data_IF_846372317641
#
_entry.id   IF_846372317641
#
_cell.length_a   1.000
_cell.length_b   1.000
_cell.length_c   1.000
_cell.angle_alpha   90.00
_cell.angle_beta   90.00
_cell.angle_gamma   90.00
#
_symmetry.space_group_name_H-M   'P 1'
#
loop_
_entity.id
_entity.type
_entity.pdbx_description
1 polymer ?
#
# COMPACT_ATOMS: atom_id res chain seq x y z
N UNK A 1 21.75 20.56 -0.48
CA UNK A 1 20.41 20.75 -0.28
C UNK A 1 20.17 21.57 0.88
N UNK A 2 18.63 22.41 0.75
CA UNK A 2 19.44 23.29 2.19
C UNK A 2 18.77 22.23 3.12
N UNK A 3 18.95 22.09 4.34
CA UNK A 3 18.63 21.69 5.68
C UNK A 3 18.41 22.52 6.74
N UNK A 4 17.39 21.74 7.27
CA UNK A 4 16.91 22.69 8.78
C UNK A 4 17.03 23.99 9.06
N UNK A 5 18.95 24.24 9.30
CA UNK A 5 19.82 25.05 9.55
C UNK A 5 19.76 25.69 8.50
N UNK A 6 19.30 26.03 7.36
CA UNK A 6 19.18 26.81 6.24
C UNK A 6 20.92 26.77 5.88
N UNK A 7 21.67 26.14 5.78
CA UNK A 7 22.98 25.79 5.87
C UNK A 7 22.78 24.88 4.12
N UNK A 8 23.37 25.04 3.27
CA UNK A 8 23.94 24.15 1.78
C UNK A 8 24.22 23.28 2.04
N UNK A 9 24.43 21.53 1.95
CA UNK A 9 25.36 20.40 2.52
C UNK A 9 25.21 19.83 1.17
N UNK A 10 25.71 18.95 0.84
CA UNK A 10 26.23 17.96 -0.29
C UNK A 10 25.48 17.07 0.48
N UNK A 11 24.06 16.34 -0.78
CA UNK A 11 23.21 15.34 -0.19
C UNK A 11 22.69 15.11 -1.34
N UNK A 12 22.41 13.55 -1.49
CA UNK A 12 21.72 12.92 -2.13
C UNK A 12 19.98 12.58 -2.00
N UNK A 13 19.11 12.80 -2.63
CA UNK A 13 17.82 12.49 -2.75
C UNK A 13 17.32 11.37 -3.44
N UNK A 14 16.69 10.82 -2.43
CA UNK A 14 16.18 9.81 -2.90
C UNK A 14 14.68 9.88 -2.95
N UNK A 15 14.37 9.21 -4.07
CA UNK A 15 13.07 8.73 -4.76
C UNK A 15 12.67 7.77 -4.58
N UNK A 16 11.26 7.39 -4.22
CA UNK A 16 11.03 5.80 -4.16
C UNK A 16 9.65 5.85 -4.37
N UNK A 17 8.87 4.58 -5.24
CA UNK A 17 7.34 4.36 -5.56
C UNK A 17 7.58 3.52 -4.70
N UNK A 18 6.46 3.54 -4.09
CA UNK A 18 5.69 2.31 -3.04
C UNK A 18 3.62 1.54 -3.18
N UNK A 19 3.87 0.33 -3.36
CA UNK A 19 3.03 0.09 -3.15
C UNK A 19 2.60 -1.04 -1.70
N UNK A 20 1.44 -0.58 -1.03
CA UNK A 20 1.39 -1.28 0.02
C UNK A 20 2.27 -0.93 1.11
N UNK A 21 3.65 -0.03 0.80
CA UNK A 21 4.52 0.35 2.18
C UNK A 21 5.65 -0.55 1.37
N UNK A 22 5.48 -1.44 0.43
CA UNK A 22 7.00 -1.94 -0.18
C UNK A 22 7.46 -0.85 -1.52
N UNK A 23 8.82 -1.05 -1.26
CA UNK A 23 9.21 -0.30 -1.75
C UNK A 23 9.35 -0.87 -3.48
N UNK A 24 8.88 -0.52 -4.59
CA UNK A 24 8.80 -1.48 -5.59
C UNK A 24 10.13 -0.48 -6.45
N UNK A 25 10.49 0.32 -6.61
CA UNK A 25 11.41 1.04 -7.21
C UNK A 25 12.17 2.61 -6.48
N UNK A 26 13.24 2.99 -6.50
CA UNK A 26 13.92 3.81 -5.90
C UNK A 26 14.97 4.80 -7.20
N UNK A 27 15.29 5.67 -6.89
CA UNK A 27 16.08 6.72 -7.54
C UNK A 27 16.79 7.33 -6.76
N UNK A 28 18.08 7.86 -6.90
CA UNK A 28 19.20 8.96 -6.37
C UNK A 28 19.52 10.48 -7.11
N UNK A 29 19.13 10.98 -6.67
CA UNK A 29 19.77 12.62 -7.21
C UNK A 29 20.47 12.83 -6.52
N UNK A 30 21.61 14.18 -7.27
CA UNK A 30 22.15 15.08 -6.19
C UNK A 30 21.28 16.75 -6.60
N UNK A 31 20.48 16.97 -6.64
CA UNK A 31 19.53 18.01 -7.25
C UNK A 31 18.41 18.20 -6.15
N UNK A 32 18.12 19.34 -5.78
CA UNK A 32 17.04 19.78 -4.64
C UNK A 32 15.44 19.45 -5.37
N UNK A 33 15.58 19.69 -6.62
CA UNK A 33 14.41 19.39 -7.43
C UNK A 33 14.17 17.78 -7.90
N UNK A 34 12.76 17.46 -7.64
CA UNK A 34 12.26 15.86 -7.10
C UNK A 34 11.78 16.31 -8.85
N UNK A 35 11.20 16.93 -9.34
CA UNK A 35 10.32 17.21 -10.36
C UNK A 35 10.37 16.83 -11.73
N UNK A 36 12.49 16.89 -12.18
CA UNK A 36 12.47 16.85 -13.30
C UNK A 36 12.95 15.47 -13.46
N UNK A 37 13.45 15.05 -12.37
CA UNK A 37 13.48 13.16 -12.52
C UNK A 37 12.37 12.24 -12.25
N UNK A 38 10.56 12.99 -12.08
CA UNK A 38 9.72 11.32 -12.28
C UNK A 38 9.31 11.04 -13.25
N UNK A 39 9.88 11.18 -14.64
CA UNK A 39 9.82 10.72 -15.97
C UNK A 39 10.95 9.17 -15.66
N UNK A 40 12.32 9.68 -15.64
CA UNK A 40 13.69 8.76 -15.31
C UNK A 40 13.43 8.12 -14.18
N UNK A 41 12.69 8.19 -13.59
CA UNK A 41 11.94 7.35 -12.27
C UNK A 41 11.20 6.25 -12.53
N UNK A 42 10.24 6.94 -13.41
CA UNK A 42 9.00 5.96 -13.51
C UNK A 42 9.73 4.99 -14.73
N UNK A 43 10.16 5.39 -15.73
CA UNK A 43 11.20 4.44 -16.84
C UNK A 43 12.02 3.38 -16.52
N UNK A 44 12.95 3.42 -15.25
CA UNK A 44 13.50 2.66 -14.38
C UNK A 44 12.43 1.57 -13.61
N UNK A 45 11.44 1.72 -13.93
CA UNK A 45 10.38 0.84 -13.33
C UNK A 45 10.48 -0.24 -14.15
N UNK A 46 10.19 -1.57 -13.73
CA UNK A 46 10.38 -2.97 -14.77
C UNK A 46 8.96 -2.94 -15.33
N UNK A 47 7.56 -2.69 -14.50
CA UNK A 47 6.31 -2.66 -15.05
C UNK A 47 5.75 -1.39 -14.12
N UNK A 48 5.34 -0.71 -14.88
CA UNK A 48 4.60 0.68 -14.86
C UNK A 48 3.41 0.54 -14.38
N UNK A 49 2.85 1.31 -13.07
CA UNK A 49 1.64 1.50 -12.61
C UNK A 49 0.46 1.71 -13.22
N UNK A 50 -0.98 1.32 -12.78
CA UNK A 50 -2.07 1.75 -12.84
C UNK A 50 -2.01 3.30 -13.07
N UNK A 51 -1.71 3.48 -11.84
CA UNK A 51 -2.09 4.66 -11.38
C UNK A 51 -1.21 4.73 -10.28
N UNK A 52 -0.95 6.70 -10.68
CA UNK A 52 0.04 7.07 -9.74
C UNK A 52 -0.03 8.37 -9.04
N UNK A 53 0.35 8.16 -7.70
CA UNK A 53 0.07 9.57 -6.75
C UNK A 53 1.17 10.48 -5.90
N UNK A 54 1.06 11.47 -5.88
CA UNK A 54 2.40 12.90 -6.28
C UNK A 54 2.34 13.78 -4.77
N UNK A 55 3.26 14.29 -4.44
CA UNK A 55 3.27 15.51 -3.62
C UNK A 55 3.02 16.47 -4.85
N UNK A 56 2.76 17.83 -5.02
CA UNK A 56 2.28 18.79 -5.77
C UNK A 56 3.99 19.27 -6.57
N UNK A 57 5.45 19.17 -6.21
CA UNK A 57 6.39 18.77 -6.66
C UNK A 57 6.19 18.34 -8.02
N UNK A 58 5.83 17.18 -8.35
CA UNK A 58 5.40 15.94 -9.32
C UNK A 58 4.73 17.06 -10.81
N UNK A 59 3.57 17.85 -9.69
CA UNK A 59 2.73 18.44 -10.72
C UNK A 59 3.05 19.26 -12.07
N UNK A 60 4.12 18.78 -13.02
CA UNK A 60 4.16 19.79 -14.17
C UNK A 60 3.55 19.06 -15.27
N UNK A 61 3.77 20.55 -16.09
CA UNK A 61 3.29 20.04 -17.70
C UNK A 61 4.09 18.82 -18.61
N UNK A 62 4.86 18.72 -18.05
CA UNK A 62 5.58 17.40 -18.73
C UNK A 62 5.61 16.27 -17.91
N UNK A 63 5.33 15.85 -16.91
CA UNK A 63 4.86 15.06 -16.53
C UNK A 63 2.99 14.49 -16.43
N UNK A 64 2.47 15.36 -16.80
CA UNK A 64 1.35 15.50 -16.74
C UNK A 64 0.75 14.66 -18.44
N UNK A 65 1.79 15.23 -19.35
CA UNK A 65 2.07 14.82 -20.86
C UNK A 65 2.55 13.37 -20.87
N UNK A 66 3.35 13.04 -20.15
CA UNK A 66 4.06 11.77 -19.98
C UNK A 66 2.66 10.26 -19.25
N UNK A 67 2.01 10.94 -18.62
CA UNK A 67 1.46 10.28 -17.79
C UNK A 67 0.16 9.87 -18.50
N UNK A 68 -0.37 11.28 -19.35
CA UNK A 68 -1.53 10.59 -20.18
C UNK A 68 -0.76 10.06 -21.55
N UNK A 69 0.25 9.98 -22.34
CA UNK A 69 1.09 9.57 -23.34
C UNK A 69 0.96 8.18 -22.83
N UNK A 70 1.24 7.64 -21.77
CA UNK A 70 1.23 5.78 -21.40
C UNK A 70 0.72 5.44 -20.57
N UNK A 71 -0.96 6.35 -20.73
CA UNK A 71 -2.52 5.74 -20.52
C UNK A 71 -2.60 5.34 -18.77
N UNK A 72 -1.53 6.35 -17.92
CA UNK A 72 -1.41 5.80 -16.37
C UNK A 72 -2.55 7.33 -15.82
N UNK A 73 -3.14 6.47 -14.83
CA UNK A 73 -4.08 7.02 -14.21
C UNK A 73 -3.48 8.47 -12.92
N UNK A 74 -3.81 9.76 -13.27
CA UNK A 74 -2.99 10.25 -12.44
C UNK A 74 -3.71 10.93 -11.36
N UNK A 75 -2.92 11.26 -10.43
CA UNK A 75 -3.18 11.73 -9.11
C UNK A 75 -2.24 12.53 -7.94
N UNK A 76 -1.21 13.18 -9.49
CA UNK A 76 0.07 14.03 -8.76
C UNK A 76 -0.80 15.42 -8.69
N UNK A 77 -0.63 16.00 -7.39
CA UNK A 77 -1.47 17.13 -7.23
C UNK A 77 -0.38 18.20 -7.90
N UNK A 78 -0.94 19.14 -8.18
CA UNK A 78 -0.19 20.79 -8.68
C UNK A 78 0.36 21.32 -7.91
N UNK A 79 1.22 22.73 -7.99
CA UNK A 79 1.75 23.35 -6.94
C UNK A 79 0.51 24.61 -6.04
N UNK A 80 -0.24 24.39 -6.60
CA UNK A 80 -1.46 25.47 -6.43
C UNK A 80 -2.89 24.86 -5.79
N UNK A 81 -2.73 23.38 -6.11
CA UNK A 81 -3.69 22.69 -5.75
C UNK A 81 -4.73 22.87 -4.13
N UNK A 82 -3.66 22.68 -2.95
CA UNK A 82 -4.04 22.77 -1.73
C UNK A 82 -4.12 24.38 -1.29
N UNK A 83 -3.47 25.32 -2.27
CA UNK A 83 -3.75 27.22 -1.89
C UNK A 83 -5.29 27.19 -2.63
N UNK A 84 -5.70 27.16 -3.61
CA UNK A 84 -6.78 27.63 -3.90
C UNK A 84 -7.82 27.16 -3.50
N UNK A 85 -8.47 26.36 -2.95
CA UNK A 85 -9.51 26.07 -2.07
C UNK A 85 -9.16 26.97 -0.23
N UNK A 86 -8.04 27.96 0.04
CA UNK A 86 -8.17 28.61 1.49
C UNK A 86 -8.56 29.86 0.74
N UNK A 87 -9.38 30.39 1.49
CA UNK A 87 -9.75 31.85 1.74
C UNK A 87 -8.94 32.64 1.56
N UNK A 88 -7.81 32.81 2.19
CA UNK A 88 -6.44 33.43 1.66
C UNK A 88 -6.23 33.71 0.27
N UNK A 89 -6.09 32.60 -0.47
CA UNK A 89 -5.78 32.73 -1.98
C UNK A 89 -6.66 33.52 -2.77
N UNK A 90 -8.08 33.01 -2.34
CA UNK A 90 -9.21 33.91 -3.03
C UNK A 90 -9.05 35.43 -2.31
N UNK A 91 -8.69 35.70 -1.47
CA UNK A 91 -8.60 37.38 -1.41
C UNK A 91 -7.46 37.75 -2.26
N UNK A 92 -6.22 36.94 -2.68
CA UNK A 92 -4.96 37.25 -3.62
C UNK A 92 -5.68 38.05 -4.88
N UNK A 93 -6.25 39.04 -4.89
CA UNK A 93 -6.91 39.37 -6.24
C UNK A 93 -6.08 40.25 -6.89
N UNK A 94 -5.35 40.21 -7.20
CA UNK A 94 -3.87 40.41 -8.31
C UNK A 94 -3.14 39.06 -8.22
N UNK A 95 -4.04 37.44 -8.05
CA UNK A 95 -3.31 36.53 -8.73
C UNK A 95 -3.89 36.11 -9.86
N UNK A 96 -3.27 35.14 -10.77
CA UNK A 96 -3.96 34.92 -12.19
C UNK A 96 -4.73 34.35 -12.19
N UNK A 97 -4.64 33.85 -10.96
CA UNK A 97 -5.73 32.28 -11.28
C UNK A 97 -7.35 33.32 -10.77
N UNK A 98 -6.97 34.34 -10.07
CA UNK A 98 -7.79 34.33 -9.69
C UNK A 98 -8.95 35.77 -10.77
N UNK A 99 -8.60 35.95 -11.95
CA UNK A 99 -8.38 36.72 -13.42
C UNK A 99 -9.83 35.83 -13.87
N UNK A 100 -10.89 36.63 -14.31
CA UNK A 100 -11.49 36.33 -15.10
C UNK A 100 -11.33 35.83 -17.01
N UNK A 101 -12.01 34.89 -17.10
CA UNK A 101 -11.55 34.85 -18.35
C UNK A 101 -12.30 34.34 -19.02
N UNK A 102 -12.64 35.47 -20.17
CA UNK A 102 -13.74 35.50 -21.78
C UNK A 102 -12.75 34.55 -22.47
N UNK A 103 -13.92 33.55 -22.78
CA UNK A 103 -13.52 32.44 -23.94
C UNK A 103 -13.49 32.99 -25.28
N UNK A 104 -14.42 33.85 -25.63
CA UNK A 104 -15.51 34.28 -27.06
C UNK A 104 -14.39 34.95 -27.54
N UNK A 105 -13.65 36.19 -26.10
CA UNK A 105 -12.94 37.15 -27.09
C UNK A 105 -11.52 36.85 -26.94
N UNK A 106 -11.27 35.79 -25.83
CA UNK A 106 -9.57 35.83 -25.51
C UNK A 106 -8.94 36.73 -24.76
N UNK A 107 -9.72 37.15 -23.97
CA UNK A 107 -9.30 38.25 -22.75
C UNK A 107 -9.19 37.76 -21.77
N UNK A 108 -8.30 38.72 -20.82
CA UNK A 108 -8.16 38.12 -19.41
C UNK A 108 -8.99 39.59 -18.91
N UNK A 109 -9.48 39.62 -17.63
CA UNK A 109 -10.09 40.61 -17.18
C UNK A 109 -9.48 40.94 -15.53
N UNK A 110 -8.60 41.85 -15.65
CA UNK A 110 -8.11 42.68 -14.20
C UNK A 110 -9.20 42.88 -12.82
N UNK A 111 -8.88 42.67 -11.99
CA UNK A 111 -9.59 43.19 -10.79
C UNK A 111 -10.53 44.68 -11.27
N UNK A 112 -9.45 45.52 -11.49
CA UNK A 112 -10.00 46.88 -11.97
C UNK A 112 -10.97 46.52 -13.66
N UNK A 113 -11.69 45.62 -13.74
CA UNK A 113 -12.22 45.29 -15.13
C UNK A 113 -11.52 45.77 -16.35
N UNK A 114 -10.59 45.95 -16.24
CA UNK A 114 -9.51 46.59 -17.31
C UNK A 114 -8.60 45.13 -18.32
N UNK A 115 -9.27 44.90 -19.43
CA UNK A 115 -9.19 44.26 -20.47
C UNK A 115 -7.09 43.95 -20.60
N UNK A 116 -6.97 42.44 -20.47
CA UNK A 116 -5.83 41.84 -20.92
C UNK A 116 -5.76 41.32 -22.74
N UNK A 117 -5.05 41.75 -22.85
CA UNK A 117 -4.97 40.98 -24.55
C UNK A 117 -3.93 40.21 -25.04
N UNK A 118 -4.05 39.63 -25.79
CA UNK A 118 -3.10 38.41 -26.35
C UNK A 118 -2.03 39.36 -26.88
N UNK A 119 -0.90 39.33 -26.79
CA UNK A 119 0.35 40.10 -26.97
C UNK A 119 1.34 39.41 -27.88
N UNK A 120 1.89 37.87 -27.34
CA UNK A 120 3.09 37.05 -28.28
C UNK A 120 2.96 35.86 -27.35
N UNK A 121 3.68 34.62 -27.68
CA UNK A 121 4.06 33.70 -27.16
C UNK A 121 5.27 33.73 -26.21
N UNK A 122 5.45 32.36 -25.10
CA UNK A 122 6.91 32.48 -24.80
C UNK A 122 7.17 31.11 -24.63
N UNK A 123 8.26 30.91 -25.02
CA UNK A 123 8.71 29.38 -25.14
C UNK A 123 9.85 29.27 -24.26
N UNK A 124 9.82 28.37 -22.74
CA UNK A 124 10.17 28.13 -21.98
C UNK A 124 10.97 26.73 -22.32
N UNK A 125 12.11 26.46 -22.36
CA UNK A 125 12.60 24.81 -21.92
C UNK A 125 12.94 24.90 -20.61
N UNK A 126 12.88 23.67 -19.88
CA UNK A 126 13.35 23.10 -18.76
C UNK A 126 14.61 21.97 -18.84
N UNK A 127 15.16 21.79 -17.74
CA UNK A 127 16.29 20.79 -17.84
C UNK A 127 16.68 19.93 -18.47
N UNK A 128 14.95 19.23 -18.78
CA UNK A 128 15.23 18.16 -19.44
C UNK A 128 15.09 17.88 -21.34
N UNK A 129 14.80 19.18 -21.09
CA UNK A 129 14.99 19.99 -22.75
C UNK A 129 13.72 20.24 -23.44
N UNK A 130 12.64 19.77 -22.44
CA UNK A 130 10.95 19.94 -22.64
C UNK A 130 10.68 21.59 -22.79
N UNK A 131 9.91 21.50 -24.31
CA UNK A 131 9.67 23.33 -24.72
C UNK A 131 8.04 23.22 -24.15
N UNK A 132 7.69 24.18 -23.12
CA UNK A 132 6.85 24.87 -22.65
C UNK A 132 6.38 25.99 -23.25
N UNK A 133 4.90 25.79 -24.34
CA UNK A 133 4.92 27.11 -24.56
C UNK A 133 3.61 28.16 -23.60
N UNK A 134 3.75 29.11 -23.50
CA UNK A 134 2.82 29.85 -22.75
C UNK A 134 2.73 31.53 -23.25
N UNK A 135 0.97 31.18 -23.49
CA UNK A 135 0.57 32.67 -23.55
C UNK A 135 0.66 33.97 -23.08
N UNK A 136 1.51 35.08 -23.70
CA UNK A 136 1.37 36.41 -22.67
C UNK A 136 0.10 37.33 -23.11
N UNK A 137 -0.47 37.29 -21.97
CA UNK A 137 -1.47 38.86 -22.06
C UNK A 137 -1.26 40.07 -21.31
N UNK A 138 -0.97 41.18 -21.67
CA UNK A 138 -0.74 42.05 -20.95
C UNK A 138 -2.02 43.29 -21.22
N UNK A 139 -2.30 44.18 -20.39
CA UNK A 139 -2.80 44.92 -20.17
C UNK A 139 -2.79 46.51 -20.77
N UNK A 140 -4.01 47.27 -21.84
CA UNK A 140 -3.61 48.11 -23.02
C UNK A 140 -3.05 49.24 -21.85
N UNK A 141 -3.45 49.64 -21.14
CA UNK A 141 -3.24 50.75 -19.92
C UNK A 141 -3.30 50.68 -18.58
N UNK A 142 -2.81 51.14 -17.76
CA UNK A 142 -2.83 50.81 -16.16
C UNK A 142 -2.02 51.71 -15.52
N UNK A 143 -2.16 53.34 -16.29
CA UNK A 143 -1.81 54.37 -16.06
C UNK A 143 -2.83 54.94 -14.51
N UNK A 144 -3.98 55.30 -14.95
CA UNK A 144 -5.14 55.68 -13.90
C UNK A 144 -5.71 54.42 -13.20
N UNK A 145 -4.73 53.56 -12.90
CA UNK A 145 -5.84 52.41 -12.05
C UNK A 145 -5.11 52.63 -10.74
N UNK A 146 -6.25 52.61 -9.58
CA UNK A 146 -6.27 52.92 -8.42
C UNK A 146 -5.55 51.42 -7.63
N UNK A 147 -5.08 50.23 -8.69
CA UNK A 147 -4.78 49.29 -7.85
C UNK A 147 -3.18 48.70 -8.50
N UNK A 148 -2.80 50.16 -9.38
CA UNK A 148 -1.13 49.91 -9.79
C UNK A 148 -0.31 49.77 -9.30
N UNK A 149 0.10 50.28 -7.90
CA UNK A 149 1.37 50.13 -6.84
C UNK A 149 0.75 48.31 -6.31
N UNK A 150 -0.16 48.02 -6.38
CA UNK A 150 0.59 46.26 -5.98
C UNK A 150 0.00 45.86 -6.71
N UNK A 151 -0.64 45.80 -7.92
CA UNK A 151 -0.92 44.95 -9.38
C UNK A 151 0.46 44.86 -9.85
N UNK A 152 1.13 46.45 -10.54
CA UNK A 152 1.95 45.94 -11.30
C UNK A 152 3.42 44.85 -11.12
N UNK A 153 4.80 44.78 -11.27
CA UNK A 153 5.38 44.47 -11.33
C UNK A 153 6.39 45.16 -12.01
N UNK A 154 7.09 46.28 -11.52
CA UNK A 154 8.37 47.38 -12.24
C UNK A 154 7.10 48.27 -12.85
N UNK A 155 7.64 49.04 -13.84
CA UNK A 155 7.17 50.18 -14.70
C UNK A 155 6.28 49.89 -15.54
N UNK A 156 6.32 48.19 -16.22
CA UNK A 156 5.10 48.00 -17.33
C UNK A 156 3.60 47.74 -16.79
N UNK A 157 2.91 47.66 -17.77
CA UNK A 157 1.43 47.31 -17.84
C UNK A 157 1.65 45.74 -17.44
N UNK A 158 0.31 45.31 -16.35
CA UNK A 158 0.69 44.34 -16.25
C UNK A 158 0.44 43.25 -17.11
N UNK A 159 1.02 42.52 -16.85
CA UNK A 159 1.19 41.20 -17.75
C UNK A 159 1.33 39.87 -17.17
N UNK A 160 0.50 39.07 -17.51
CA UNK A 160 0.72 37.68 -17.05
C UNK A 160 0.63 36.60 -18.33
N UNK A 161 1.42 35.37 -17.33
CA UNK A 161 1.52 34.06 -18.56
C UNK A 161 0.82 33.28 -18.09
N UNK A 162 0.01 32.30 -19.06
CA UNK A 162 -0.62 31.09 -19.30
C UNK A 162 -0.40 30.48 -20.28
N UNK A 163 0.11 29.17 -19.24
CA UNK A 163 -0.05 27.81 -20.26
C UNK A 163 -1.35 27.63 -20.44
N UNK A 164 -1.40 27.06 -21.61
CA UNK A 164 -3.41 26.87 -21.86
C UNK A 164 -3.52 25.24 -21.56
N UNK A 165 -2.10 24.67 -22.09
CA UNK A 165 -2.00 22.95 -22.43
C UNK A 165 -2.36 22.75 -20.57
N UNK A 166 -1.30 23.28 -19.92
CA UNK A 166 -0.78 22.87 -18.29
C UNK A 166 -1.96 23.57 -17.35
N UNK A 167 -2.74 24.21 -18.13
CA UNK A 167 -4.19 24.61 -17.29
C UNK A 167 -4.98 23.55 -17.72
N UNK A 168 -5.21 22.73 -19.01
CA UNK A 168 -5.92 22.06 -18.82
C UNK A 168 -5.17 20.77 -18.31
N UNK A 169 -4.24 20.31 -17.98
CA UNK A 169 -3.42 19.30 -17.21
C UNK A 169 -3.69 19.58 -15.92
N UNK A 170 -4.30 20.44 -15.10
CA UNK A 170 -4.18 20.74 -14.03
C UNK A 170 -6.24 20.51 -13.59
N UNK A 171 -7.43 21.09 -14.67
CA UNK A 171 -7.79 20.91 -14.71
C UNK A 171 -8.69 19.19 -15.07
N UNK A 172 -7.87 18.49 -15.36
CA UNK A 172 -7.73 16.89 -15.51
C UNK A 172 -7.49 16.12 -14.20
N UNK A 173 -6.16 17.05 -13.20
CA UNK A 173 -5.83 16.42 -12.17
C UNK A 173 -6.42 16.82 -11.48
N UNK A 174 -7.49 18.22 -11.10
CA UNK A 174 -8.34 18.62 -10.13
C UNK A 174 -9.65 17.62 -10.05
N UNK A 175 -10.11 17.09 -11.29
CA UNK A 175 -11.15 16.01 -11.49
C UNK A 175 -10.96 14.99 -10.82
N UNK A 176 -9.70 14.78 -11.30
CA UNK A 176 -8.96 13.20 -10.72
C UNK A 176 -9.09 13.08 -8.78
N UNK A 177 -7.80 14.30 -8.97
CA UNK A 177 -7.76 14.33 -7.24
C UNK A 177 -9.07 14.57 -6.21
N UNK A 178 -10.72 15.04 -6.65
CA UNK A 178 -11.63 15.41 -6.21
C UNK A 178 -12.12 14.28 -6.29
N UNK A 179 -12.69 13.18 -7.12
CA UNK A 179 -13.13 11.72 -7.24
C UNK A 179 -12.75 11.06 -5.91
N UNK A 180 -13.90 10.13 -6.00
CA UNK A 180 -13.91 9.36 -4.87
C UNK A 180 -12.57 8.65 -4.89
N UNK A 181 -12.02 7.85 -5.71
CA UNK A 181 -10.66 6.95 -5.95
C UNK A 181 -9.43 8.33 -5.85
N UNK A 182 -9.43 9.49 -6.19
CA UNK A 182 -8.69 10.33 -5.50
C UNK A 182 -8.31 10.84 -3.97
N UNK A 183 -9.72 10.85 -3.39
CA UNK A 183 -9.60 11.04 -1.90
C UNK A 183 -9.01 10.24 -1.55
N UNK A 184 -9.84 8.52 -2.09
CA UNK A 184 -8.70 7.54 -0.77
C UNK A 184 -7.28 7.38 -1.43
N UNK A 185 -6.92 7.71 -2.54
CA UNK A 185 -5.26 7.65 -2.85
C UNK A 185 -4.78 8.48 -2.05
N UNK A 186 -4.78 10.34 -2.11
CA UNK A 186 -4.70 11.11 -1.36
C UNK A 186 -4.41 10.93 0.31
N UNK A 187 -5.14 10.05 0.78
CA UNK A 187 -5.62 9.69 2.57
C UNK A 187 -4.71 8.55 2.43
N UNK A 188 -4.44 7.59 1.49
CA UNK A 188 -3.16 6.64 1.51
C UNK A 188 -1.63 7.19 1.45
N UNK A 189 -1.73 8.08 0.58
CA UNK A 189 -0.26 8.60 0.05
C UNK A 189 0.48 8.74 1.01
N UNK A 190 -0.12 9.63 2.51
CA UNK A 190 0.74 9.91 3.63
C UNK A 190 1.25 8.25 4.57
N UNK A 191 0.32 7.42 4.90
CA UNK A 191 0.41 6.33 5.17
C UNK A 191 1.72 5.66 4.34
N UNK A 192 2.06 5.77 3.09
CA UNK A 192 2.48 4.64 2.00
C UNK A 192 4.04 5.04 2.44
N UNK A 193 4.43 5.97 1.57
CA UNK A 193 5.75 6.92 1.51
C UNK A 193 6.47 7.04 2.88
N UNK A 194 5.53 7.85 4.09
CA UNK A 194 6.36 8.46 5.23
C UNK A 194 6.48 7.51 6.09
N UNK A 195 5.72 6.30 6.07
CA UNK A 195 5.74 5.25 7.03
C UNK A 195 6.97 4.51 6.59
N UNK A 196 7.52 4.34 5.12
CA UNK A 196 8.67 3.74 4.59
C UNK A 196 10.20 4.35 5.16
N UNK A 197 9.48 6.00 4.84
CA UNK A 197 11.09 6.60 4.96
C UNK A 197 11.11 6.57 6.67
N UNK A 198 10.04 7.15 7.91
CA UNK A 198 10.09 6.55 9.04
C UNK A 198 10.48 5.17 9.65
N UNK A 199 10.27 4.18 9.22
CA UNK A 199 11.18 2.99 9.35
C UNK A 199 12.41 3.24 9.38
N UNK A 200 12.76 3.46 7.84
CA UNK A 200 14.43 3.51 7.26
C UNK A 200 15.31 4.72 7.96
N UNK A 201 14.69 6.09 8.94
CA UNK A 201 15.21 6.41 9.49
C UNK A 201 15.51 6.59 10.92
N UNK A 202 14.35 6.24 11.28
CA UNK A 202 13.67 6.34 12.86
C UNK A 202 14.18 4.64 13.59
N UNK A 203 13.45 3.65 12.92
CA UNK A 203 13.81 1.90 13.18
C UNK A 203 14.95 1.64 13.43
N UNK A 204 15.52 1.63 11.63
CA UNK A 204 16.61 1.39 11.54
C UNK A 204 18.01 2.57 11.38
N UNK A 205 17.40 3.50 12.02
CA UNK A 205 18.18 4.47 12.12
C UNK A 205 19.42 5.34 11.06
N UNK A 206 18.79 4.48 10.11
CA UNK A 206 19.43 5.17 8.53
C UNK A 206 19.31 6.62 8.68
N UNK A 207 20.31 7.13 8.99
CA UNK A 207 19.99 8.92 8.81
C UNK A 207 21.30 9.77 7.39
N UNK A 208 22.19 8.58 7.19
CA UNK A 208 23.12 9.36 6.69
C UNK A 208 23.74 8.72 5.48
N UNK A 209 24.29 8.81 4.28
CA UNK A 209 25.04 7.46 3.91
C UNK A 209 26.26 7.50 4.34
N UNK A 210 26.92 5.83 4.21
CA UNK A 210 28.30 5.74 4.77
C UNK A 210 29.22 5.97 3.48
N UNK A 211 28.48 5.62 2.23
CA UNK A 211 29.44 5.94 0.90
C UNK A 211 29.18 6.92 0.03
N UNK A 212 30.24 7.20 -0.47
CA UNK A 212 30.15 8.41 -1.30
C UNK A 212 30.60 8.12 -3.00
N UNK A 213 29.62 8.79 -3.79
CA UNK A 213 29.38 8.11 -5.50
C UNK A 213 28.14 7.86 -5.24
N UNK A 214 27.88 8.05 -6.40
CA UNK A 214 26.67 7.50 -6.58
C UNK A 214 26.15 6.54 -7.31
N UNK A 215 27.15 5.56 -7.56
CA UNK A 215 27.04 4.40 -7.81
C UNK A 215 27.06 3.48 -6.55
N UNK A 216 28.07 3.93 -5.32
CA UNK A 216 28.18 3.33 -4.29
C UNK A 216 27.01 3.44 -3.22
N UNK A 217 26.48 4.75 -3.12
CA UNK A 217 25.48 5.17 -2.58
C UNK A 217 23.93 4.77 -3.24
N UNK A 218 23.49 4.10 -4.75
CA UNK A 218 22.93 3.45 -5.16
C UNK A 218 22.58 2.15 -4.94
N UNK A 219 23.89 1.31 -4.57
CA UNK A 219 23.94 -0.04 -3.81
C UNK A 219 23.68 0.14 -2.20
N UNK A 220 23.68 1.19 -1.83
CA UNK A 220 23.87 1.32 0.26
C UNK A 220 22.16 1.33 0.09
N UNK A 221 21.45 2.31 -0.62
CA UNK A 221 19.85 2.33 -0.45
C UNK A 221 19.07 1.22 -1.13
N UNK A 222 19.89 0.52 -2.24
CA UNK A 222 19.51 -1.01 -2.87
C UNK A 222 19.29 -1.80 -1.63
N UNK A 223 20.48 -2.28 -0.90
CA UNK A 223 20.49 -3.28 0.11
C UNK A 223 19.44 -2.79 1.56
N UNK A 224 19.02 -1.55 1.88
CA UNK A 224 18.02 -0.79 2.66
C UNK A 224 16.92 -1.43 2.26
N UNK A 225 16.75 -0.87 0.57
CA UNK A 225 15.18 -0.82 0.42
C UNK A 225 14.67 -2.87 0.30
N UNK A 226 15.45 -3.33 0.34
CA UNK A 226 15.84 -5.15 0.33
C UNK A 226 15.11 -5.76 1.73
N UNK A 227 16.16 -4.89 2.35
CA UNK A 227 16.05 -5.34 3.57
C UNK A 227 14.72 -4.77 4.28
N UNK A 228 14.09 -4.01 4.55
CA UNK A 228 13.05 -3.22 4.43
C UNK A 228 12.16 -4.41 4.01
N UNK A 229 12.13 -4.44 2.77
CA UNK A 229 11.23 -5.46 1.94
C UNK A 229 10.96 -6.26 2.59
N UNK A 230 11.86 -7.14 2.99
CA UNK A 230 12.23 -8.61 3.73
C UNK A 230 11.49 -8.37 5.26
N UNK A 231 12.24 -7.22 5.67
CA UNK A 231 11.11 -8.01 6.95
C UNK A 231 9.51 -7.34 7.27
N UNK A 232 9.47 -6.52 6.15
CA UNK A 232 7.83 -6.46 6.25
C UNK A 232 7.01 -7.69 5.86
N UNK A 233 7.64 -8.63 4.35
CA UNK A 233 7.48 -9.76 4.19
C UNK A 233 6.86 -10.24 5.39
N UNK A 234 8.13 -10.75 6.40
CA UNK A 234 7.92 -11.40 7.80
C UNK A 234 7.04 -11.06 8.42
N UNK A 235 6.99 -9.53 8.58
CA UNK A 235 5.77 -9.44 9.54
C UNK A 235 4.14 -9.59 9.23
N UNK A 236 4.26 -9.23 7.67
CA UNK A 236 2.82 -9.65 6.97
C UNK A 236 2.46 -11.11 6.88
N UNK A 237 3.47 -12.26 6.85
CA UNK A 237 3.38 -13.29 7.00
C UNK A 237 3.03 -14.12 8.30
N UNK A 238 3.68 -13.23 9.47
CA UNK A 238 3.89 -13.59 10.87
C UNK A 238 2.13 -13.11 11.25
N UNK A 239 1.56 -11.89 10.60
CA UNK A 239 0.27 -11.49 11.09
C UNK A 239 -0.80 -12.48 10.56
N UNK A 240 -0.62 -13.04 9.19
CA UNK A 240 -1.21 -14.25 8.42
C UNK A 240 -1.49 -15.13 9.33
N UNK A 241 -0.46 -15.90 9.96
CA UNK A 241 -0.71 -16.86 10.80
C UNK A 241 -1.25 -16.66 12.11
N UNK A 242 -1.26 -15.49 12.81
CA UNK A 242 -1.56 -15.21 13.70
C UNK A 242 -3.13 -14.70 13.37
N UNK A 243 -3.71 -14.51 12.72
CA UNK A 243 -5.28 -14.14 12.26
C UNK A 243 -5.76 -15.73 11.77
N UNK A 244 -5.35 -16.26 11.15
CA UNK A 244 -5.65 -17.32 10.72
C UNK A 244 -5.52 -18.72 12.33
N UNK A 245 -4.92 -18.97 13.37
CA UNK A 245 -4.94 -19.50 14.35
C UNK A 245 -6.00 -18.94 15.10
N UNK A 246 -6.17 -17.67 14.97
CA UNK A 246 -7.09 -16.70 16.18
C UNK A 246 -8.82 -17.22 15.21
N UNK A 247 -9.00 -17.40 14.27
CA UNK A 247 -10.38 -17.67 13.39
C UNK A 247 -10.44 -18.77 13.66
N UNK A 248 -9.56 -20.07 13.96
CA UNK A 248 -9.21 -21.22 14.29
C UNK A 248 -10.23 -21.61 15.62
N UNK A 249 -9.59 -20.87 16.46
CA UNK A 249 -9.53 -20.35 17.97
C UNK A 249 -11.48 -20.20 18.18
N UNK A 250 -12.05 -19.38 17.28
CA UNK A 250 -13.26 -18.82 17.69
C UNK A 250 -14.13 -19.48 16.94
N UNK A 251 -13.73 -20.49 15.73
CA UNK A 251 -14.29 -21.51 15.23
C UNK A 251 -14.74 -22.57 16.59
N UNK A 252 -13.58 -22.91 17.13
CA UNK A 252 -13.73 -23.89 18.06
C UNK A 252 -14.14 -23.48 19.17
N UNK A 253 -14.48 -22.42 19.53
CA UNK A 253 -15.44 -21.83 20.78
C UNK A 253 -16.60 -21.87 20.45
N UNK A 254 -16.90 -21.95 19.30
CA UNK A 254 -18.59 -21.37 18.79
C UNK A 254 -18.76 -23.09 18.55
N UNK A 255 -18.18 -23.57 18.59
CA UNK A 255 -18.18 -25.44 18.34
C UNK A 255 -18.74 -26.12 19.85
N UNK A 256 -17.57 -25.60 20.94
CA UNK A 256 -18.19 -26.06 22.39
C UNK A 256 -19.30 -25.14 22.87
N UNK A 257 -19.91 -24.31 22.39
CA UNK A 257 -20.98 -23.50 22.97
C UNK A 257 -21.95 -24.21 22.48
N UNK A 258 -22.16 -24.09 20.96
CA UNK A 258 -22.99 -25.00 20.11
C UNK A 258 -23.15 -26.52 20.62
N UNK A 259 -22.15 -27.26 21.03
CA UNK A 259 -22.27 -28.36 21.65
C UNK A 259 -22.84 -28.51 22.95
N UNK A 260 -22.44 -27.79 24.00
CA UNK A 260 -22.72 -27.52 25.33
C UNK A 260 -24.48 -26.92 25.26
N UNK A 261 -25.21 -25.87 24.59
CA UNK A 261 -25.72 -25.71 24.17
C UNK A 261 -26.79 -26.92 24.10
N UNK A 262 -26.24 -27.39 22.67
CA UNK A 262 -27.55 -29.03 22.46
C UNK A 262 -27.25 -29.75 23.79
N UNK A 263 -26.31 -29.80 24.28
CA UNK A 263 -26.28 -31.29 25.53
C UNK A 263 -27.25 -30.51 26.32
N UNK A 264 -27.08 -28.72 26.98
CA UNK A 264 -28.17 -28.58 27.94
C UNK A 264 -29.49 -28.58 27.37
N UNK A 265 -29.68 -28.43 26.51
CA UNK A 265 -31.67 -28.55 25.69
C UNK A 265 -31.90 -30.16 25.83
N UNK A 266 -30.76 -31.24 25.66
CA UNK A 266 -30.88 -32.42 25.66
C UNK A 266 -30.83 -32.77 27.04
N UNK A 267 -30.21 -32.47 27.61
CA UNK A 267 -30.86 -32.27 29.35
C UNK A 267 -32.02 -31.95 29.83
N UNK A 268 -32.54 -31.03 29.33
CA UNK A 268 -33.93 -30.59 30.00
C UNK A 268 -34.75 -31.03 29.06
N UNK A 269 -34.36 -32.22 27.86
CA UNK A 269 -35.15 -33.13 27.60
C UNK A 269 -35.40 -34.75 27.75
N UNK A 270 -34.37 -34.75 28.58
CA UNK A 270 -34.42 -36.29 29.31
C UNK A 270 -34.23 -36.15 30.48
N UNK A 271 -35.05 -35.17 31.28
CA UNK A 271 -35.48 -34.97 32.25
C UNK A 271 -36.93 -35.56 32.65
N UNK A 272 -37.30 -36.00 31.60
CA UNK A 272 -39.04 -36.99 31.90
C UNK A 272 -38.28 -37.63 31.03
N UNK A 273 -37.99 -38.77 31.38
CA UNK A 273 -38.23 -40.59 30.70
C UNK A 273 -36.63 -41.06 31.28
N UNK A 274 -37.55 -41.77 32.25
CA UNK A 274 -37.39 -43.59 33.21
C UNK A 274 -35.41 -44.20 32.54
N UNK A 275 -35.05 -44.41 33.62
CA UNK A 275 -34.47 -45.56 34.29
C UNK A 275 -33.47 -45.97 33.49
N UNK A 276 -32.61 -46.64 33.67
CA UNK A 276 -31.19 -47.70 33.78
C UNK A 276 -29.98 -47.51 33.59
N UNK A 277 -29.21 -47.80 34.61
CA UNK A 277 -27.65 -47.17 35.24
C UNK A 277 -26.70 -48.31 34.19
N UNK A 278 -25.78 -48.15 33.69
CA UNK A 278 -24.82 -48.82 33.49
C UNK A 278 -23.65 -48.61 31.64
N UNK A 279 -24.74 -48.18 30.77
CA UNK A 279 -23.90 -48.05 29.22
C UNK A 279 -23.41 -46.78 28.55
N UNK A 280 -23.67 -45.75 29.55
CA UNK A 280 -23.16 -44.52 29.03
C UNK A 280 -21.93 -44.10 29.43
N UNK A 281 -21.34 -44.32 30.39
CA UNK A 281 -20.17 -43.30 31.51
C UNK A 281 -18.90 -44.43 30.74
N UNK A 282 -18.93 -44.85 29.86
CA UNK A 282 -17.49 -45.29 29.38
C UNK A 282 -17.42 -44.87 28.27
N UNK A 283 -18.35 -44.47 27.28
CA UNK A 283 -17.75 -43.82 26.22
C UNK A 283 -17.71 -41.99 26.65
N UNK A 284 -18.13 -41.56 27.44
CA UNK A 284 -17.91 -40.29 27.98
C UNK A 284 -16.14 -39.86 28.69
N UNK A 285 -15.97 -40.66 29.53
CA UNK A 285 -14.28 -40.47 30.10
C UNK A 285 -13.28 -41.12 28.56
N UNK A 286 -13.50 -42.11 27.51
CA UNK A 286 -12.97 -42.01 26.40
C UNK A 286 -12.82 -41.43 25.85
N UNK A 287 -13.65 -40.52 25.21
CA UNK A 287 -13.56 -39.73 24.61
C UNK A 287 -13.05 -38.03 25.02
N UNK A 288 -13.64 -37.97 26.45
CA UNK A 288 -12.51 -36.83 26.93
C UNK A 288 -10.98 -36.91 27.24
N UNK A 289 -10.52 -38.08 27.34
CA UNK A 289 -9.30 -38.31 27.41
C UNK A 289 -8.70 -38.25 25.70
N UNK A 290 -9.07 -38.84 25.05
CA UNK A 290 -8.73 -38.41 23.59
C UNK A 290 -8.10 -37.29 23.24
N UNK A 291 -9.49 -36.37 23.89
CA UNK A 291 -9.54 -35.15 23.02
C UNK A 291 -8.60 -34.17 24.23
N UNK A 292 -8.14 -34.89 25.79
CA UNK A 292 -7.76 -33.39 26.53
C UNK A 292 -6.14 -34.23 26.18
N UNK A 293 -5.97 -35.16 25.05
CA UNK A 293 -4.78 -35.66 24.90
C UNK A 293 -4.45 -34.74 23.37
N UNK A 294 -5.58 -34.57 22.84
CA UNK A 294 -5.20 -33.34 21.67
C UNK A 294 -5.17 -31.98 21.68
N UNK A 295 -5.80 -31.65 22.98
CA UNK A 295 -6.14 -30.30 23.53
C UNK A 295 -4.65 -29.79 23.93
N UNK A 296 -3.98 -30.99 24.67
CA UNK A 296 -2.56 -30.64 25.09
C UNK A 296 -1.78 -30.93 23.91
N UNK A 297 -1.79 -31.70 23.00
CA UNK A 297 -0.97 -31.77 21.91
C UNK A 297 -0.83 -30.38 21.08
N UNK A 298 -2.20 -29.76 20.98
CA UNK A 298 -2.45 -28.50 20.32
C UNK A 298 -1.62 -27.06 21.67
N UNK A 299 -1.73 -27.38 22.67
CA UNK A 299 -1.18 -26.78 23.23
C UNK A 299 0.29 -26.44 23.61
N UNK A 300 0.88 -27.83 23.69
CA UNK A 300 2.30 -27.88 23.67
C UNK A 300 2.65 -27.30 21.89
N UNK A 301 2.19 -27.44 21.08
CA UNK A 301 2.32 -26.92 19.86
C UNK A 301 1.99 -25.67 19.69
N UNK A 302 1.50 -24.66 20.31
CA UNK A 302 1.45 -23.25 20.79
C UNK A 302 2.63 -23.00 21.39
N UNK A 303 3.44 -23.33 22.37
CA UNK A 303 4.33 -23.36 22.86
C UNK A 303 6.08 -23.99 22.58
N UNK A 304 6.52 -23.21 21.95
CA UNK A 304 8.12 -24.30 21.47
C UNK A 304 8.75 -23.10 22.44
N UNK A 305 10.07 -23.96 22.60
CA UNK A 305 10.78 -25.44 22.40
C UNK A 305 11.31 -26.53 22.91
N UNK A 306 11.65 -27.62 22.50
CA UNK A 306 12.40 -28.18 23.41
C UNK A 306 12.09 -29.86 22.76
N UNK A 307 13.56 -30.69 22.67
CA UNK A 307 13.90 -32.02 22.39
C UNK A 307 12.52 -33.11 22.33
N UNK A 308 12.98 -33.72 21.52
CA UNK A 308 12.11 -35.55 21.88
C UNK A 308 12.57 -36.39 22.25
N UNK A 309 12.73 -37.07 23.35
CA UNK A 309 12.96 -38.30 24.20
C UNK A 309 12.10 -39.60 23.47
N UNK A 310 12.38 -40.88 23.69
CA UNK A 310 12.17 -42.14 22.63
C UNK A 310 10.97 -42.35 23.29
N UNK A 311 10.82 -42.16 24.50
CA UNK A 311 9.29 -42.35 25.29
C UNK A 311 8.05 -42.30 24.50
N UNK A 312 8.21 -41.40 23.75
CA UNK A 312 7.40 -40.49 22.70
C UNK A 312 6.52 -41.27 21.52
N UNK A 313 7.71 -42.15 21.26
CA UNK A 313 7.24 -43.03 19.85
C UNK A 313 6.25 -44.56 20.50
N UNK A 314 6.15 -44.53 21.66
CA UNK A 314 5.33 -45.78 22.19
C UNK A 314 4.22 -45.38 22.13
N UNK A 315 4.06 -44.27 22.93
CA UNK A 315 2.28 -43.44 22.48
C UNK A 315 1.64 -43.78 21.44
N UNK A 316 2.51 -43.83 20.04
CA UNK A 316 1.85 -43.58 18.90
C UNK A 316 1.47 -44.51 18.47
N UNK A 317 1.86 -45.33 18.86
CA UNK A 317 1.61 -46.96 18.49
C UNK A 317 1.02 -47.42 18.72
N UNK A 318 0.50 -47.17 19.82
CA UNK A 318 -0.99 -47.47 21.01
C UNK A 318 -1.73 -47.23 19.86
N UNK A 319 -1.91 -45.75 19.53
CA UNK A 319 -3.42 -45.44 18.87
C UNK A 319 -3.58 -45.68 17.33
N UNK A 320 -2.26 -46.51 16.83
CA UNK A 320 -3.34 -47.42 15.61
C UNK A 320 -3.39 -48.35 15.82
N UNK A 321 -3.03 -48.93 16.73
CA UNK A 321 -4.04 -50.49 16.56
C UNK A 321 -5.76 -50.47 17.18
N UNK A 322 -6.03 -49.49 18.02
CA UNK A 322 -7.23 -49.14 18.36
C UNK A 322 -8.33 -48.88 17.07
N UNK A 323 -8.11 -48.78 16.13
CA UNK A 323 -8.61 -48.30 15.08
C UNK A 323 -9.59 -49.76 13.90
N UNK A 324 -9.90 -50.82 14.64
CA UNK A 324 -10.54 -51.95 13.72
C UNK A 324 -12.21 -52.14 14.54
N UNK A 325 -12.07 -51.59 16.16
CA UNK A 325 -13.52 -51.17 16.90
C UNK A 325 -14.19 -50.68 16.44
N UNK A 326 -14.13 -49.20 15.62
CA UNK A 326 -14.51 -48.39 15.47
C UNK A 326 -16.17 -48.65 14.00
N UNK A 327 -15.67 -49.58 13.82
CA UNK A 327 -17.04 -49.69 12.29
C UNK A 327 -18.13 -50.76 13.06
N UNK A 328 -18.47 -50.91 14.42
CA UNK A 328 -20.21 -51.51 14.41
C UNK A 328 -20.97 -50.87 15.69
N UNK A 329 -20.54 -49.16 15.89
CA UNK A 329 -21.62 -49.08 16.85
C UNK A 329 -22.10 -47.39 16.68
N UNK A 330 -21.74 -46.94 15.61
CA UNK A 330 -22.66 -45.48 14.64
C UNK A 330 -23.30 -45.61 13.48
N UNK A 331 -24.55 -45.73 14.09
CA UNK A 331 -25.52 -45.57 12.77
C UNK A 331 -25.65 -43.88 12.03
N UNK A 332 -25.21 -43.59 11.98
CA UNK A 332 -25.11 -42.10 11.20
C UNK A 332 -23.86 -41.94 10.00
N UNK A 333 -24.20 -42.43 9.01
CA UNK A 333 -23.42 -41.82 7.74
C UNK A 333 -22.75 -40.83 7.78
N UNK A 334 -23.96 -40.21 7.74
CA UNK A 334 -23.19 -38.67 7.80
C UNK A 334 -21.95 -37.80 9.27
N UNK A 335 -21.31 -38.56 9.85
CA UNK A 335 -20.56 -38.76 10.64
C UNK A 335 -19.21 -39.39 10.46
N UNK A 336 -19.70 -40.08 10.49
CA UNK A 336 -18.49 -40.91 9.10
C UNK A 336 -17.49 -40.13 8.07
N UNK A 337 -18.84 -39.86 7.08
CA UNK A 337 -18.67 -39.15 6.33
C UNK A 337 -17.90 -37.54 6.47
N UNK A 338 -18.27 -36.58 7.57
CA UNK A 338 -17.66 -35.64 7.57
C UNK A 338 -16.23 -35.71 8.34
N UNK A 339 -15.85 -36.41 9.31
CA UNK A 339 -14.37 -37.09 9.59
C UNK A 339 -13.84 -37.60 8.63
N UNK A 340 -14.20 -38.40 7.20
CA UNK A 340 -13.66 -38.81 6.39
C UNK A 340 -13.80 -37.72 4.92
N UNK A 341 -14.44 -36.53 5.00
CA UNK A 341 -14.35 -35.38 3.73
C UNK A 341 -13.21 -34.65 5.16
N UNK A 342 -13.40 -34.25 6.32
CA UNK A 342 -12.41 -33.28 6.96
C UNK A 342 -10.55 -33.80 7.25
N UNK A 343 -10.73 -35.48 6.78
CA UNK A 343 -9.70 -35.99 6.56
C UNK A 343 -8.91 -35.67 5.20
N UNK A 344 -9.86 -36.27 4.46
CA UNK A 344 -9.79 -35.83 2.71
C UNK A 344 -9.27 -34.26 2.15
N UNK A 345 -9.90 -33.18 2.93
CA UNK A 345 -9.59 -32.55 2.25
C UNK A 345 -8.48 -31.60 3.72
N UNK A 346 -7.81 -32.21 4.33
CA UNK A 346 -6.83 -32.18 5.23
C UNK A 346 -5.27 -32.93 4.33
N UNK A 347 -5.55 -33.88 3.93
CA UNK A 347 -4.68 -34.83 2.92
C UNK A 347 -4.54 -33.95 1.74
N UNK A 348 -5.57 -33.86 0.80
CA UNK A 348 -5.53 -33.27 -0.39
C UNK A 348 -4.94 -31.45 -0.49
N UNK A 349 -4.98 -30.72 1.04
CA UNK A 349 -4.49 -29.59 1.23
C UNK A 349 -2.73 -29.98 1.49
N UNK A 350 -2.38 -31.01 2.37
CA UNK A 350 -0.84 -31.39 2.50
C UNK A 350 -0.35 -31.70 1.52
N UNK A 351 -1.22 -32.78 0.72
CA UNK A 351 -0.59 -33.11 -0.74
C UNK A 351 -0.43 -31.89 -1.74
N UNK A 352 -1.52 -31.13 -2.20
CA UNK A 352 -1.25 -29.88 -2.63
C UNK A 352 -0.25 -28.72 -2.25
N UNK A 353 0.52 -28.92 -0.67
CA UNK A 353 1.47 -28.16 -0.47
C UNK A 353 2.67 -28.84 -0.10
N UNK A 354 2.79 -30.65 -0.22
CA UNK A 354 4.21 -31.26 -0.49
C UNK A 354 4.35 -30.68 -2.36
N UNK A 355 3.47 -31.01 -3.16
CA UNK A 355 3.30 -31.05 -4.61
C UNK A 355 3.88 -29.45 -4.97
N UNK A 356 3.30 -28.57 -4.26
CA UNK A 356 3.83 -26.92 -5.00
C UNK A 356 5.28 -27.09 -3.87
N UNK A 357 5.40 -27.79 -3.04
CA UNK A 357 7.29 -27.78 -2.57
C UNK A 357 7.86 -28.75 -3.36
N UNK A 358 7.47 -29.77 -3.83
CA UNK A 358 8.55 -30.86 -4.25
C UNK A 358 8.47 -30.09 -5.73
N UNK A 359 7.71 -29.39 -6.42
CA UNK A 359 8.20 -28.11 -7.88
C UNK A 359 8.92 -27.39 -7.79
N UNK A 360 8.73 -27.08 -6.37
CA UNK A 360 9.68 -25.88 -6.26
C UNK A 360 11.27 -25.86 -5.70
N UNK A 361 10.84 -27.05 -5.06
CA UNK A 361 12.14 -27.27 -4.27
C UNK A 361 13.41 -28.51 -4.74
N UNK A 362 12.43 -29.14 -5.94
CA UNK A 362 13.54 -30.46 -6.79
C UNK A 362 13.61 -30.09 -7.63
N UNK A 363 12.77 -28.91 -8.55
CA UNK A 363 13.05 -28.86 -9.98
C UNK A 363 14.14 -28.62 -10.45
N UNK A 364 15.49 -28.23 -9.52
CA UNK A 364 16.60 -28.19 -9.97
C UNK A 364 18.33 -28.63 -9.60
N UNK A 365 18.09 -29.97 -9.48
CA UNK A 365 19.33 -30.46 -9.53
C UNK A 365 19.32 -31.87 -10.34
N UNK A 366 19.33 -31.45 -11.58
CA UNK A 366 20.47 -32.44 -12.31
C UNK A 366 21.38 -31.75 -13.22
N UNK A 367 22.78 -31.44 -12.79
CA UNK A 367 24.20 -32.14 -13.08
C UNK A 367 23.80 -32.46 -14.49
N UNK A 368 24.81 -32.10 -15.17
CA UNK A 368 25.94 -32.91 -15.92
C UNK A 368 27.05 -31.36 -16.05
N UNK A 369 28.20 -31.10 -15.44
CA UNK A 369 29.61 -30.93 -15.75
C UNK A 369 30.03 -32.17 -16.80
N UNK A 370 30.85 -32.33 -17.37
CA UNK A 370 32.42 -31.18 -17.28
C UNK A 370 32.08 -29.74 -18.49
#
# INVERSE_FOLDING_TARGET
MRIKDDRLLPAYNVMIGTENQFILNYSIYQKSSETDFFIDHMENMRVLPKSVTGDSAFGSEENYQYLKAKKIKNFLKYNSFNMESKRTFKKKIFRKENFSYDQSNNIYKCPDNRDLVFKDFKIDKNINGYLSSSRVYQSLDCSLCQFSEQCKRGNSNRTIQVNTRYERFKAQARDNLNSEEGLKQRKRRGVEVESVFGNIKHNYQFRRFNLRSLDKVNIEFALIAIAHNIRKIFRVNTLYQYSFKLKLLSLYLKYIFYHKFIQKKRLNKIFTFWTAPNVISLNYSFFSSVFEASLAFLLRSLALPISLSASNILVLSLISCSLPIISIVVGSLDFVFFILITALVRTISILRFLDRFSTEVLGTRGLVSP
#
